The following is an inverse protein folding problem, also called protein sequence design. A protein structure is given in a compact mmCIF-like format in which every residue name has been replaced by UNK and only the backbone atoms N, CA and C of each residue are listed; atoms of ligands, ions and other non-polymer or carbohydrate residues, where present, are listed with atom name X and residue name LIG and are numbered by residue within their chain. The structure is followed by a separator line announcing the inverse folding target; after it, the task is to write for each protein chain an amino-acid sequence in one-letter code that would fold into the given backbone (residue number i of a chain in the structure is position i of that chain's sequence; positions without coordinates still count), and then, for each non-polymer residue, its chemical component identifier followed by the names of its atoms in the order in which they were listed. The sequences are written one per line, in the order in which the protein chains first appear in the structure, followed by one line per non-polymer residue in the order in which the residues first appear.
data_IF_115995416868
#
_entry.id   IF_115995416868
#
_cell.length_a   1.000
_cell.length_b   1.000
_cell.length_c   1.000
_cell.angle_alpha   90.00
_cell.angle_beta   90.00
_cell.angle_gamma   90.00
#
_symmetry.space_group_name_H-M   'P 1'
#
loop_
_entity.id
_entity.type
_entity.pdbx_description
1 polymer ?
#
# COMPACT_ATOMS: atom_id res chain seq x y z
N UNK A 1 -40.36 -2.46 54.59
CA UNK A 1 -38.87 -2.32 54.55
C UNK A 1 -37.71 -3.57 53.47
N UNK A 2 -38.59 -4.03 53.08
CA UNK A 2 -37.82 -5.43 51.96
C UNK A 2 -37.99 -5.06 50.67
N UNK A 3 -39.17 -4.21 50.36
CA UNK A 3 -39.21 -3.93 48.65
C UNK A 3 -38.60 -2.80 48.32
N UNK A 4 -37.78 -2.17 49.11
CA UNK A 4 -36.51 -1.03 48.57
C UNK A 4 -35.27 -1.43 48.83
N UNK A 5 -34.66 -2.69 49.44
CA UNK A 5 -34.12 -3.46 49.29
C UNK A 5 -33.52 -4.19 48.01
N UNK A 6 -34.82 -4.90 47.12
CA UNK A 6 -34.77 -5.70 46.09
C UNK A 6 -34.38 -4.76 44.73
N UNK A 7 -34.70 -3.38 44.89
CA UNK A 7 -34.61 -2.48 43.63
C UNK A 7 -33.23 -2.00 43.29
N UNK A 8 -32.39 -1.65 44.82
CA UNK A 8 -31.30 -1.49 45.32
C UNK A 8 -29.87 -2.30 44.31
N UNK A 9 -30.58 -3.91 44.51
CA UNK A 9 -29.85 -5.10 43.91
C UNK A 9 -30.02 -5.17 42.63
N UNK A 10 -30.77 -5.02 41.59
CA UNK A 10 -31.44 -4.59 40.68
C UNK A 10 -30.54 -3.48 39.63
N UNK A 11 -30.35 -2.51 40.49
CA UNK A 11 -29.52 -1.21 39.68
C UNK A 11 -27.97 -1.61 39.72
N UNK A 12 -27.27 -2.37 40.68
CA UNK A 12 -26.07 -2.59 40.99
C UNK A 12 -25.77 -3.76 39.86
N UNK A 13 -26.42 -4.61 38.99
CA UNK A 13 -26.10 -5.87 38.38
C UNK A 13 -25.95 -5.63 36.91
N UNK A 14 -26.76 -4.48 36.55
CA UNK A 14 -26.75 -3.75 35.28
C UNK A 14 -25.85 -3.01 34.49
N UNK A 15 -24.61 -2.67 35.64
CA UNK A 15 -23.51 -1.44 35.47
C UNK A 15 -22.23 -2.00 35.14
N UNK A 16 -22.12 -3.40 35.29
CA UNK A 16 -20.78 -4.17 35.18
C UNK A 16 -20.58 -5.08 33.48
N UNK A 17 -20.86 -4.49 32.48
CA UNK A 17 -21.00 -4.61 30.97
C UNK A 17 -20.96 -3.71 30.52
N UNK A 18 -19.82 -2.80 30.99
CA UNK A 18 -18.41 -1.99 30.40
C UNK A 18 -17.24 -2.18 30.62
N UNK A 19 -17.01 -3.96 30.31
CA UNK A 19 -16.19 -5.05 29.82
C UNK A 19 -14.93 -3.69 28.75
N UNK A 20 -13.98 -3.20 28.56
CA UNK A 20 -13.73 -2.44 27.66
C UNK A 20 -13.57 -2.60 26.37
N UNK A 21 -13.82 -1.79 25.48
CA UNK A 21 -12.78 -1.82 24.41
C UNK A 21 -11.18 -1.93 25.13
N UNK A 22 -10.41 -3.21 25.10
CA UNK A 22 -9.04 -3.11 24.95
C UNK A 22 -8.71 -2.48 23.91
N UNK A 23 -8.29 -0.96 23.81
CA UNK A 23 -7.26 -0.51 22.76
C UNK A 23 -6.34 -1.34 22.74
N UNK A 24 -5.99 -2.23 21.94
CA UNK A 24 -4.86 -3.07 22.34
C UNK A 24 -3.92 -1.73 21.57
N UNK A 25 -2.36 -1.68 22.96
CA UNK A 25 -2.25 -0.65 22.80
C UNK A 25 -0.60 -0.97 21.10
N UNK A 26 -0.44 0.05 20.94
CA UNK A 26 0.65 0.02 19.34
C UNK A 26 2.01 -0.57 20.01
N UNK A 27 2.06 -2.15 19.72
CA UNK A 27 3.17 -3.14 19.92
C UNK A 27 4.53 -2.77 19.92
N UNK A 28 4.72 -2.93 21.42
CA UNK A 28 6.83 -2.00 21.52
C UNK A 28 7.69 -3.40 20.69
N UNK A 29 7.89 -2.46 19.54
CA UNK A 29 9.12 -3.27 18.44
C UNK A 29 10.18 -2.77 19.50
N UNK A 30 11.51 -3.64 19.61
CA UNK A 30 13.15 -3.89 19.94
C UNK A 30 13.80 -2.76 19.70
N UNK A 31 13.55 -2.34 18.18
CA UNK A 31 14.22 -1.56 17.48
C UNK A 31 13.11 -0.57 16.77
N UNK A 32 13.73 0.80 16.43
CA UNK A 32 12.42 1.73 15.80
C UNK A 32 12.25 1.71 14.52
N UNK A 33 10.92 1.20 13.77
CA UNK A 33 11.10 0.95 12.74
C UNK A 33 10.82 1.94 11.96
N UNK A 34 11.03 1.49 10.45
CA UNK A 34 11.40 2.75 9.27
C UNK A 34 10.68 2.06 8.64
N UNK A 35 9.81 3.20 7.97
CA UNK A 35 8.25 2.92 7.06
C UNK A 35 8.91 3.44 5.41
N UNK A 36 8.45 2.47 4.52
CA UNK A 36 9.43 2.85 3.36
C UNK A 36 8.12 2.35 2.32
N UNK A 37 7.88 3.28 1.36
CA UNK A 37 6.96 3.10 -0.24
C UNK A 37 7.47 2.27 -0.91
N UNK A 38 7.32 1.46 -1.63
CA UNK A 38 7.49 0.34 -2.45
C UNK A 38 7.02 0.61 -3.59
N UNK A 39 7.28 0.51 -5.10
CA UNK A 39 5.69 0.68 -6.40
C UNK A 39 6.38 -1.00 -6.74
N UNK A 40 4.85 -1.65 -7.01
CA UNK A 40 5.08 -2.60 -8.18
C UNK A 40 4.25 -3.15 -9.39
N UNK A 41 4.55 -3.77 -10.13
CA UNK A 41 3.63 -3.86 -11.22
C UNK A 41 3.11 -5.61 -10.97
N UNK A 42 2.41 -6.04 -12.16
CA UNK A 42 2.05 -7.26 -12.18
C UNK A 42 3.23 -7.86 -13.48
N UNK A 43 3.33 -9.17 -13.06
CA UNK A 43 3.79 -9.87 -14.51
C UNK A 43 3.41 -9.29 -15.69
N UNK A 44 4.23 -9.19 -16.36
CA UNK A 44 4.08 -8.83 -18.06
C UNK A 44 3.33 -7.54 -18.19
N UNK A 45 3.56 -6.79 -16.93
CA UNK A 45 2.85 -5.14 -17.00
C UNK A 45 3.69 -4.15 -16.55
N UNK A 46 4.81 -4.64 -17.15
CA UNK A 46 5.94 -3.78 -16.90
C UNK A 46 5.45 -1.99 -16.98
N UNK A 47 6.07 -0.87 -16.06
CA UNK A 47 5.78 0.36 -16.43
C UNK A 47 7.22 1.37 -16.13
N UNK A 48 7.45 2.45 -16.35
CA UNK A 48 8.05 3.02 -16.14
C UNK A 48 7.36 4.63 -14.93
N UNK A 49 7.78 4.52 -14.06
CA UNK A 49 7.35 5.21 -12.93
C UNK A 49 8.05 6.41 -12.85
N UNK A 50 7.99 7.58 -13.40
CA UNK A 50 8.35 8.85 -13.89
C UNK A 50 8.42 9.55 -12.19
N UNK A 51 7.39 10.08 -11.26
CA UNK A 51 7.73 10.69 -10.07
C UNK A 51 7.03 9.81 -9.35
N UNK A 52 7.34 9.57 -7.73
CA UNK A 52 6.39 9.55 -6.68
C UNK A 52 6.55 10.22 -5.80
N UNK A 53 5.67 11.09 -5.37
CA UNK A 53 5.84 12.10 -4.45
C UNK A 53 4.88 12.24 -3.17
N UNK A 54 5.30 12.82 -2.12
CA UNK A 54 5.13 12.46 -0.59
C UNK A 54 4.63 13.73 -0.54
N UNK A 55 3.57 14.17 0.40
CA UNK A 55 3.88 15.50 1.59
C UNK A 55 2.90 15.18 2.96
N UNK A 56 3.78 15.98 3.61
CA UNK A 56 3.10 15.72 5.08
C UNK A 56 2.68 17.16 4.93
N UNK A 57 1.53 17.71 5.24
CA UNK A 57 1.00 18.86 5.40
C UNK A 57 1.94 19.61 6.17
N UNK A 58 2.74 20.87 6.58
CA UNK A 58 2.93 21.90 6.89
C UNK A 58 3.98 21.25 7.74
N UNK A 59 4.42 20.09 6.97
CA UNK A 59 5.86 19.00 7.52
C UNK A 59 6.74 19.64 6.61
N UNK A 60 6.81 18.32 5.50
CA UNK A 60 7.55 18.55 4.04
C UNK A 60 6.88 17.84 2.51
N UNK A 61 7.36 18.43 1.68
CA UNK A 61 7.10 17.37 0.83
C UNK A 61 8.54 16.83 -0.08
N UNK A 62 8.39 15.87 -0.43
CA UNK A 62 9.44 14.85 -1.35
C UNK A 62 9.61 14.18 -1.99
N UNK A 63 9.61 13.24 -3.02
CA UNK A 63 9.90 12.70 -4.18
C UNK A 63 10.70 11.31 -4.48
N UNK A 64 10.90 10.58 -4.90
CA UNK A 64 11.67 9.47 -5.26
C UNK A 64 11.72 9.25 -6.85
N UNK A 65 12.66 9.08 -7.33
CA UNK A 65 13.21 8.40 -8.72
C UNK A 65 12.82 7.01 -8.40
N UNK A 66 11.94 6.41 -9.27
CA UNK A 66 11.91 4.92 -9.05
C UNK A 66 12.19 4.14 -10.57
N UNK A 67 11.79 5.02 -11.84
CA UNK A 67 12.35 4.54 -13.03
C UNK A 67 11.61 3.22 -13.89
N UNK A 68 12.48 2.35 -14.47
CA UNK A 68 11.69 0.74 -14.65
C UNK A 68 11.52 0.35 -13.46
N UNK A 69 10.16 -0.48 -13.54
CA UNK A 69 9.22 -1.14 -12.59
C UNK A 69 8.84 -2.36 -13.35
N UNK A 70 9.75 -3.48 -12.73
CA UNK A 70 8.86 -5.13 -13.54
C UNK A 70 8.58 -5.89 -12.26
N UNK A 71 8.03 -6.87 -13.01
CA UNK A 71 7.27 -7.79 -11.84
C UNK A 71 8.14 -7.64 -10.26
N UNK A 72 7.40 -7.82 -9.23
CA UNK A 72 5.90 -8.48 -8.76
C UNK A 72 5.17 -7.78 -8.05
N UNK A 73 3.84 -8.03 -8.49
CA UNK A 73 3.04 -7.79 -7.19
C UNK A 73 2.77 -9.06 -5.98
N UNK A 74 3.88 -9.77 -6.16
CA UNK A 74 3.89 -11.12 -5.34
C UNK A 74 5.17 -10.17 -4.24
N UNK A 75 5.54 -9.56 -4.44
CA UNK A 75 6.35 -9.01 -3.60
C UNK A 75 6.48 -7.39 -3.01
N UNK A 76 6.84 -6.74 -2.15
CA UNK A 76 7.15 -5.67 -1.57
C UNK A 76 7.47 -4.25 -3.09
N UNK A 77 7.65 -4.94 -4.32
CA UNK A 77 8.15 -4.48 -5.39
C UNK A 77 9.46 -3.89 -5.32
N UNK A 78 10.09 -2.46 -5.90
CA UNK A 78 11.30 -1.95 -6.25
C UNK A 78 10.76 -0.60 -6.34
N UNK A 79 12.16 0.05 -5.44
CA UNK A 79 12.28 1.69 -6.29
C UNK A 79 10.83 2.09 -5.18
N UNK A 80 11.17 3.33 -4.39
CA UNK A 80 10.49 4.21 -3.68
C UNK A 80 11.38 4.28 -2.26
N UNK A 81 10.52 5.78 -1.88
CA UNK A 81 11.27 6.46 -0.70
C UNK A 81 10.69 5.85 0.70
N UNK A 82 11.58 6.60 1.74
CA UNK A 82 11.39 6.76 2.95
C UNK A 82 10.09 7.64 3.05
N UNK A 83 9.03 7.13 4.33
CA UNK A 83 8.04 7.71 5.11
C UNK A 83 7.93 8.17 5.84
N UNK A 84 8.91 9.03 6.42
CA UNK A 84 9.41 10.02 7.43
C UNK A 84 9.38 11.11 7.05
N UNK A 85 8.12 12.56 7.70
CA UNK A 85 7.06 11.90 8.24
C UNK A 85 6.16 11.02 6.97
N UNK A 86 4.98 10.51 7.81
CA UNK A 86 4.11 9.65 7.47
C UNK A 86 3.22 10.92 6.48
N UNK A 87 2.91 10.44 5.26
CA UNK A 87 2.34 11.60 4.47
C UNK A 87 1.14 11.45 4.31
N UNK A 88 0.21 12.79 4.21
CA UNK A 88 -1.27 12.49 3.84
C UNK A 88 -1.54 12.56 2.62
N UNK A 89 -0.41 12.95 1.61
CA UNK A 89 -0.63 12.93 0.23
C UNK A 89 0.36 11.96 -0.50
N UNK A 90 0.31 11.19 -1.47
CA UNK A 90 0.63 10.34 -2.18
C UNK A 90 0.49 10.75 -3.68
N UNK A 91 1.46 11.02 -4.35
CA UNK A 91 1.34 11.28 -5.69
C UNK A 91 2.15 10.49 -6.90
N UNK A 92 1.54 9.28 -7.69
CA UNK A 92 2.42 8.95 -8.75
C UNK A 92 1.94 8.87 -10.01
N UNK A 93 3.16 9.08 -10.98
CA UNK A 93 2.66 9.00 -12.44
C UNK A 93 3.52 8.40 -13.07
N UNK A 94 3.26 7.26 -14.08
CA UNK A 94 3.67 6.53 -14.76
C UNK A 94 3.36 6.34 -16.31
N UNK A 95 4.14 5.63 -16.96
CA UNK A 95 4.05 4.87 -18.06
C UNK A 95 3.41 3.94 -18.35
N UNK A 96 2.63 3.50 -18.56
CA UNK A 96 2.27 1.42 -18.84
C UNK A 96 3.00 1.41 -20.03
N UNK A 97 3.97 0.33 -19.83
CA UNK A 97 4.73 -0.03 -21.78
C UNK A 97 3.57 -1.03 -22.42
N UNK A 98 2.72 -1.43 -21.35
CA UNK A 98 1.52 -2.34 -22.38
C UNK A 98 0.34 -2.03 -22.97
N UNK A 99 0.49 -0.51 -22.51
CA UNK A 99 -1.15 -0.29 -23.01
C UNK A 99 -0.05 1.61 -23.50
N UNK A 100 1.30 1.54 -23.98
CA UNK A 100 1.48 2.58 -24.54
C UNK A 100 1.19 4.00 -23.98
N UNK A 101 0.79 3.85 -22.44
CA UNK A 101 -0.42 5.50 -21.99
C UNK A 101 0.11 5.74 -20.72
N UNK A 102 0.13 6.80 -20.38
CA UNK A 102 0.34 7.42 -19.63
C UNK A 102 -0.97 7.93 -18.32
N UNK A 103 -0.26 7.54 -16.99
CA UNK A 103 -1.37 7.55 -16.03
C UNK A 103 -0.77 8.48 -14.85
N UNK A 104 -1.49 9.19 -14.02
CA UNK A 104 -1.75 9.75 -12.77
C UNK A 104 -2.53 10.30 -12.14
N UNK A 105 -2.34 9.46 -10.33
CA UNK A 105 -2.65 9.66 -9.36
C UNK A 105 -2.43 10.37 -8.31
N UNK A 106 -3.20 10.72 -7.94
CA UNK A 106 -3.16 11.71 -6.34
C UNK A 106 -4.18 10.97 -5.60
N UNK A 107 -3.28 10.80 -4.34
CA UNK A 107 -3.98 9.78 -3.03
C UNK A 107 -4.00 10.28 -1.68
N UNK A 108 -5.18 10.64 -1.10
CA UNK A 108 -5.13 11.47 0.20
C UNK A 108 -5.03 10.20 1.12
N UNK A 109 -4.33 9.98 2.21
CA UNK A 109 -4.27 9.48 3.46
C UNK A 109 -4.97 10.43 4.45
N UNK A 110 -6.44 10.19 4.71
CA UNK A 110 -7.08 11.09 5.64
C UNK A 110 -6.66 10.76 7.41
N UNK A 111 -5.85 10.21 7.38
CA UNK A 111 -5.18 9.68 9.16
C UNK A 111 -3.74 8.81 8.94
N UNK A 112 -2.92 9.65 8.68
CA UNK A 112 -1.58 8.96 8.22
C UNK A 112 -1.07 8.11 9.81
N UNK A 113 -2.03 8.57 10.68
CA UNK A 113 -1.31 8.26 12.33
C UNK A 113 -1.93 6.49 12.58
N UNK A 114 -3.38 6.34 11.75
CA UNK A 114 -3.47 5.46 11.89
C UNK A 114 -3.44 4.26 10.71
N UNK A 115 -3.04 5.09 9.67
CA UNK A 115 -2.14 4.16 8.65
C UNK A 115 -0.93 3.75 9.27
N UNK A 116 -0.11 4.06 10.12
CA UNK A 116 1.37 4.24 10.52
C UNK A 116 1.06 2.92 12.11
N UNK A 117 -0.40 3.24 13.00
CA UNK A 117 -0.33 1.94 13.76
C UNK A 117 -0.99 0.68 12.98
N UNK A 118 -1.75 0.96 11.81
CA UNK A 118 -1.84 -0.49 11.37
C UNK A 118 -0.55 -1.32 10.50
N UNK A 119 -0.17 -0.62 10.02
CA UNK A 119 1.13 -1.01 10.17
C UNK A 119 2.54 -1.47 10.78
N UNK A 120 1.80 -1.23 12.25
CA UNK A 120 3.26 -1.69 13.33
C UNK A 120 2.16 -2.42 13.80
N UNK A 121 1.21 -3.07 13.51
CA UNK A 121 0.47 -4.53 13.65
C UNK A 121 1.35 -5.69 13.54
N UNK A 122 1.23 -6.45 14.46
CA UNK A 122 2.21 -7.62 14.42
C UNK A 122 1.60 -8.63 13.15
N UNK A 123 2.67 -9.06 12.16
CA UNK A 123 2.20 -10.31 10.96
C UNK A 123 3.29 -11.35 11.32
N UNK A 124 2.95 -12.31 11.49
CA UNK A 124 3.08 -13.38 11.41
C UNK A 124 4.05 -13.88 10.09
N UNK A 125 5.16 -13.97 10.34
CA UNK A 125 6.01 -14.38 9.08
C UNK A 125 7.10 -15.87 9.33
N UNK A 126 7.35 -16.45 8.39
CA UNK A 126 8.35 -17.47 8.40
C UNK A 126 9.79 -17.35 8.22
N UNK A 127 10.09 -17.38 8.99
CA UNK A 127 12.22 -17.12 8.88
C UNK A 127 12.69 -18.17 9.19
N UNK A 128 13.60 -19.05 8.48
CA UNK A 128 14.66 -20.14 9.19
C UNK A 128 13.69 -21.29 9.77
N UNK A 129 12.42 -21.32 9.49
CA UNK A 129 11.82 -22.62 10.24
C UNK A 129 10.79 -21.95 11.68
N UNK A 130 11.07 -21.01 11.63
CA UNK A 130 10.33 -20.72 13.19
C UNK A 130 9.12 -19.31 12.27
N UNK A 131 8.40 -19.15 13.30
CA UNK A 131 7.24 -17.98 13.01
C UNK A 131 7.87 -16.99 14.13
N UNK A 132 7.54 -15.51 13.44
CA UNK A 132 8.12 -14.35 14.29
C UNK A 132 7.18 -13.83 13.50
N UNK A 133 7.15 -12.79 14.50
CA UNK A 133 6.53 -11.25 14.44
C UNK A 133 6.82 -10.10 13.72
N UNK A 134 7.00 -9.48 12.70
CA UNK A 134 6.86 -8.46 12.43
C UNK A 134 6.43 -7.40 11.97
N UNK A 135 6.58 -5.89 11.81
CA UNK A 135 5.57 -4.78 11.42
C UNK A 135 5.03 -5.18 9.58
N UNK A 136 4.49 -4.42 9.26
CA UNK A 136 4.12 -4.30 7.58
C UNK A 136 4.26 -3.12 7.75
N UNK A 137 6.29 -3.11 7.52
CA UNK A 137 7.00 -1.45 7.46
C UNK A 137 6.66 -1.30 5.80
N UNK A 138 6.42 -1.75 5.18
CA UNK A 138 6.43 -1.20 3.71
C UNK A 138 4.95 -0.80 3.03
N UNK A 139 4.45 0.35 2.42
CA UNK A 139 3.13 0.68 2.20
C UNK A 139 3.63 0.32 0.36
N UNK A 140 2.65 -0.07 -0.36
CA UNK A 140 3.14 -0.72 -1.79
C UNK A 140 2.08 -0.48 -2.63
N UNK A 141 2.83 0.56 -3.54
CA UNK A 141 1.78 1.14 -4.47
C UNK A 141 1.17 0.27 -5.70
N UNK A 142 0.44 -1.27 -6.04
CA UNK A 142 0.45 -1.72 -7.50
C UNK A 142 0.17 -1.14 -8.12
N UNK A 143 0.43 -0.82 -9.14
CA UNK A 143 -0.06 -0.28 -10.42
C UNK A 143 -0.35 -1.25 -11.82
N UNK A 144 -1.61 -1.14 -12.02
CA UNK A 144 -2.01 -1.88 -13.14
C UNK A 144 -2.44 -1.63 -14.61
N UNK A 145 -2.74 -2.57 -14.90
CA UNK A 145 -3.46 -2.31 -16.40
C UNK A 145 -4.56 -1.40 -15.95
N UNK A 146 -5.46 -0.25 -17.32
CA UNK A 146 -6.20 0.35 -16.89
C UNK A 146 -5.93 1.75 -16.23
N UNK A 147 -5.03 1.79 -15.64
CA UNK A 147 -4.93 2.50 -14.63
C UNK A 147 -4.92 2.46 -13.49
N UNK A 148 -5.54 1.08 -12.93
CA UNK A 148 -5.54 0.46 -11.58
C UNK A 148 -4.75 0.69 -10.28
N UNK A 149 -4.86 1.27 -9.20
CA UNK A 149 -4.01 1.39 -8.23
C UNK A 149 -4.15 0.48 -6.91
N UNK A 150 -4.04 -0.37 -6.45
CA UNK A 150 -3.94 -1.01 -5.17
C UNK A 150 -2.70 -0.60 -4.35
N UNK A 151 -3.55 -0.13 -3.14
CA UNK A 151 -2.63 -0.14 -1.97
C UNK A 151 -2.80 -0.39 -0.57
N UNK A 152 -1.28 -1.37 -0.37
CA UNK A 152 -1.16 -2.31 0.55
C UNK A 152 0.06 -1.85 1.84
N UNK A 153 -0.69 -2.47 3.00
CA UNK A 153 0.53 -2.37 3.58
C UNK A 153 1.18 -3.67 4.22
N UNK A 154 2.65 -4.39 3.87
CA UNK A 154 3.18 -5.35 4.08
C UNK A 154 4.64 -5.30 4.15
N UNK A 155 5.27 -6.47 4.94
CA UNK A 155 6.31 -6.89 4.79
C UNK A 155 6.94 -7.75 4.01
N UNK A 156 5.70 -8.50 3.63
CA UNK A 156 6.28 -10.31 3.05
C UNK A 156 4.87 -10.20 2.49
N UNK A 157 4.58 -10.76 1.02
CA UNK A 157 3.72 -10.70 0.47
C UNK A 157 2.52 -11.84 1.13
N UNK A 158 2.70 -12.25 1.85
CA UNK A 158 2.08 -12.64 2.63
C UNK A 158 1.32 -12.29 3.71
N UNK A 159 1.61 -11.13 4.11
CA UNK A 159 1.48 -10.41 5.41
C UNK A 159 0.68 -9.57 4.53
N UNK A 160 0.43 -9.06 3.09
CA UNK A 160 -0.27 -7.68 2.58
C UNK A 160 -1.76 -7.69 3.25
N UNK A 161 -1.73 -6.72 3.58
CA UNK A 161 -3.37 -6.23 3.48
C UNK A 161 -3.68 -5.24 2.37
N UNK A 162 -4.93 -4.75 2.12
CA UNK A 162 -5.30 -3.85 0.95
C UNK A 162 -5.47 -2.50 2.01
N UNK A 163 -4.83 -1.92 1.55
CA UNK A 163 -5.47 -0.46 2.82
C UNK A 163 -6.20 0.56 1.50
N UNK A 164 -6.48 0.60 0.64
CA UNK A 164 -6.97 1.48 -0.75
C UNK A 164 -6.48 0.57 -2.11
N UNK A 165 -7.95 0.93 -2.96
CA UNK A 165 -7.97 1.15 -4.76
C UNK A 165 -8.99 1.75 -4.92
N UNK A 166 -7.77 2.27 -5.87
CA UNK A 166 -8.14 3.98 -6.90
C UNK A 166 -7.92 3.47 -8.56
N UNK A 167 -8.42 4.49 -8.82
CA UNK A 167 -8.26 4.64 -10.38
C UNK A 167 -7.72 6.22 -10.80
N UNK A 168 -6.26 5.50 -11.79
CA UNK A 168 -5.67 6.87 -11.97
C UNK A 168 -6.56 7.35 -13.46
N UNK A 169 -5.86 8.84 -13.44
CA UNK A 169 -6.21 9.24 -14.48
C UNK A 169 -5.52 9.10 -16.14
N UNK A 170 -5.71 8.65 -17.12
CA UNK A 170 -5.06 8.68 -18.41
C UNK A 170 -4.64 10.21 -18.92
N UNK A 171 -3.03 10.53 -18.97
CA UNK A 171 -2.97 11.60 -19.90
C UNK A 171 -2.12 11.75 -21.03
N UNK A 172 -2.00 12.67 -22.02
CA UNK A 172 -1.13 12.80 -23.20
C UNK A 172 0.02 13.26 -22.54
N UNK A 173 1.34 12.08 -23.05
CA UNK A 173 2.70 12.70 -22.92
C UNK A 173 3.49 12.59 -23.72
N UNK A 174 4.54 13.43 -23.57
CA UNK A 174 5.22 13.88 -24.58
C UNK A 174 6.84 13.74 -24.58
N UNK A 175 6.96 12.46 -23.29
CA UNK A 175 7.99 11.76 -23.09
C UNK A 175 7.81 10.87 -24.21
N UNK A 176 9.59 10.18 -24.93
CA UNK A 176 9.39 9.57 -25.77
C UNK A 176 9.92 8.17 -25.11
N UNK A 177 9.52 6.77 -25.03
CA UNK A 177 10.13 5.91 -24.21
C UNK A 177 10.92 4.68 -25.19
N UNK A 178 11.08 5.12 -26.92
CA UNK A 178 11.30 3.80 -27.62
C UNK A 178 12.22 2.87 -27.02
N UNK A 179 13.33 2.93 -26.56
CA UNK A 179 14.39 2.06 -26.32
C UNK A 179 14.21 1.27 -24.95
N UNK A 180 13.12 2.12 -24.06
CA UNK A 180 12.45 1.02 -22.96
C UNK A 180 11.24 0.00 -23.58
N UNK A 181 10.22 0.49 -24.25
CA UNK A 181 9.31 0.07 -25.30
C UNK A 181 9.84 -1.05 -26.05
N UNK A 182 11.17 -0.62 -27.17
CA UNK A 182 11.31 -1.87 -27.57
C UNK A 182 11.61 -2.79 -26.74
N UNK A 183 12.87 -2.81 -25.69
CA UNK A 183 12.79 -3.96 -25.12
C UNK A 183 12.31 -4.36 -24.02
N UNK A 184 10.79 -4.32 -24.05
CA UNK A 184 9.49 -4.67 -22.99
C UNK A 184 9.12 -5.28 -24.43
N UNK A 185 8.57 -4.74 -25.42
CA UNK A 185 7.89 -5.12 -26.39
C UNK A 185 8.51 -6.43 -27.28
N UNK A 186 10.12 -6.63 -27.04
CA UNK A 186 10.45 -7.91 -27.63
C UNK A 186 10.70 -9.81 -26.23
N UNK A 187 10.18 -8.52 -24.99
CA UNK A 187 10.26 -9.56 -23.74
C UNK A 187 8.88 -10.00 -23.59
N UNK A 188 8.01 -9.33 -23.85
CA UNK A 188 6.24 -9.49 -23.38
C UNK A 188 5.26 -9.40 -24.73
N UNK A 189 5.95 -8.54 -25.97
CA UNK A 189 4.81 -8.72 -27.07
C UNK A 189 3.73 -9.54 -27.28
N UNK A 190 4.74 -11.13 -27.08
CA UNK A 190 3.93 -12.08 -27.86
C UNK A 190 3.10 -12.54 -26.56
N UNK A 191 3.18 -12.13 -25.20
CA UNK A 191 2.32 -12.62 -24.09
C UNK A 191 1.15 -11.71 -24.35
N UNK A 192 1.49 -9.88 -24.51
CA UNK A 192 0.25 -9.42 -25.26
C UNK A 192 -0.88 -9.94 -26.28
N UNK A 193 0.08 -10.27 -27.31
CA UNK A 193 -1.10 -10.76 -28.72
C UNK A 193 -1.55 -12.23 -28.05
N UNK A 194 -1.04 -12.92 -27.22
CA UNK A 194 -1.80 -14.24 -26.88
C UNK A 194 -3.09 -13.81 -25.95
N UNK A 195 -2.94 -13.07 -24.80
CA UNK A 195 -3.38 -13.18 -23.71
C UNK A 195 -4.23 -11.43 -23.82
N UNK A 196 -3.88 -10.75 -24.65
CA UNK A 196 -4.74 -9.09 -24.58
C UNK A 196 -4.06 -8.36 -23.46
N UNK A 197 -4.78 -7.02 -22.96
CA UNK A 197 -4.80 -6.86 -21.80
C UNK A 197 -6.17 -7.06 -20.67
N UNK A 198 -5.61 -8.19 -19.84
CA UNK A 198 -6.16 -8.87 -18.44
C UNK A 198 -6.86 -7.41 -17.41
N UNK A 199 -7.73 -6.64 -17.89
CA UNK A 199 -7.90 -5.64 -17.28
C UNK A 199 -8.81 -6.13 -16.05
N UNK A 200 -9.39 -6.76 -16.02
CA UNK A 200 -10.67 -7.14 -14.96
C UNK A 200 -9.63 -8.20 -13.81
N UNK A 201 -8.95 -8.40 -13.77
CA UNK A 201 -7.83 -9.46 -12.80
C UNK A 201 -7.78 -8.82 -11.66
N UNK A 202 -7.74 -6.93 -11.36
CA UNK A 202 -6.69 -6.32 -10.74
C UNK A 202 -7.11 -6.16 -9.24
#
# INVERSE_FOLDING_TARGET
MIRRLVILVTVLCTSFILSGCSIAGTPEWDHPVTYNMQVAVPRHYDAWVKQLQFEATGERAWWWPVGITSCCWKSTGRGGGDLNPMPDYIHVTWFSFAEQQSYTRLIHIPDPEALRERMEQPAPVQRNGKIINMPRDTLVLGLAPGGTVVMWIMNWAETAIEVGRYKAVPFDDNVRYEGALESYMEREGDYLKQHGLQLDRW
#
